data_IF_436928138504
#
_entry.id   IF_436928138504
#
_cell.length_a   1.000
_cell.length_b   1.000
_cell.length_c   1.000
_cell.angle_alpha   90.00
_cell.angle_beta   90.00
_cell.angle_gamma   90.00
#
_symmetry.space_group_name_H-M   'P 1'
#
loop_
_entity.id
_entity.type
_entity.pdbx_description
1 polymer ?
#
# COMPACT_ATOMS: atom_id res chain seq x y z
N UNK A 1 -8.15 -3.44 -16.14
CA UNK A 1 -7.47 -4.63 -14.59
C UNK A 1 -6.73 -3.00 -14.02
N UNK A 2 -6.58 -2.96 -12.66
CA UNK A 2 -5.87 -2.15 -11.96
C UNK A 2 -5.15 -3.32 -11.19
N UNK A 3 -3.26 -2.66 -10.79
CA UNK A 3 -2.56 -2.51 -9.55
C UNK A 3 -3.59 -2.94 -8.05
N UNK A 4 -3.28 -3.76 -7.60
CA UNK A 4 -4.43 -3.78 -6.08
C UNK A 4 -3.43 -3.99 -5.46
N UNK A 5 -2.91 -3.35 -3.83
CA UNK A 5 -2.76 -4.14 -2.61
C UNK A 5 -3.42 -4.24 -1.08
N UNK A 6 -2.57 -4.79 -0.55
CA UNK A 6 -3.49 -4.45 1.02
C UNK A 6 -2.52 -4.45 2.09
N UNK A 7 -2.04 -3.52 3.11
CA UNK A 7 -1.66 -3.60 4.13
C UNK A 7 -2.12 -3.52 5.55
N UNK A 8 -1.57 -4.77 6.56
CA UNK A 8 -2.30 -4.36 7.60
C UNK A 8 -1.42 -2.74 8.46
N UNK A 9 -2.56 -1.94 8.33
CA UNK A 9 -2.14 -0.36 9.34
C UNK A 9 -1.87 -0.78 10.95
N UNK A 10 -2.01 -1.59 11.56
CA UNK A 10 -2.13 -1.41 12.76
C UNK A 10 -0.31 -2.17 12.72
N UNK A 11 0.11 -2.65 11.78
CA UNK A 11 1.47 -2.98 12.14
C UNK A 11 2.32 -1.35 11.73
N UNK A 12 1.67 -0.63 11.55
CA UNK A 12 2.75 0.75 11.15
C UNK A 12 3.48 1.04 11.78
N UNK A 13 4.66 1.61 11.76
CA UNK A 13 5.28 2.74 12.60
C UNK A 13 5.68 4.53 11.91
N UNK A 14 4.60 4.53 12.07
CA UNK A 14 4.23 5.74 11.57
C UNK A 14 3.48 5.87 10.44
N UNK A 15 3.80 7.01 9.06
CA UNK A 15 2.93 7.01 8.21
C UNK A 15 3.16 5.64 7.00
N UNK A 16 2.21 5.33 5.69
CA UNK A 16 2.74 4.79 4.77
C UNK A 16 3.40 5.72 3.71
N UNK A 17 4.19 5.37 3.05
CA UNK A 17 5.08 6.46 2.21
C UNK A 17 5.32 5.36 1.17
N UNK A 18 5.33 6.60 -0.16
CA UNK A 18 5.37 6.22 -1.17
C UNK A 18 6.96 6.94 -2.10
N UNK A 19 8.12 6.22 -1.23
CA UNK A 19 9.77 7.25 -1.54
C UNK A 19 10.44 5.85 -2.27
N UNK A 20 11.69 6.49 -2.36
CA UNK A 20 12.97 5.98 -3.25
C UNK A 20 13.37 5.39 -1.95
N UNK A 21 13.63 3.75 -1.68
CA UNK A 21 14.60 3.13 -1.33
C UNK A 21 15.82 3.70 -0.61
N UNK A 22 16.64 3.32 0.72
CA UNK A 22 17.85 4.18 1.29
C UNK A 22 18.27 2.88 1.82
N UNK A 23 19.82 3.32 1.89
CA UNK A 23 20.44 2.50 3.00
C UNK A 23 19.96 2.67 4.70
N UNK A 24 19.80 0.85 4.90
CA UNK A 24 19.07 0.83 6.07
C UNK A 24 17.43 0.09 6.40
N UNK A 25 16.56 0.30 4.66
CA UNK A 25 15.43 -0.09 4.58
C UNK A 25 15.75 -1.67 4.84
N UNK A 26 14.23 -2.14 5.33
CA UNK A 26 14.30 -3.63 5.91
C UNK A 26 13.21 -4.20 4.88
N UNK A 27 13.41 -5.12 3.95
CA UNK A 27 12.28 -6.69 3.59
C UNK A 27 12.70 -7.38 4.25
N UNK A 28 11.97 -8.14 4.75
CA UNK A 28 11.14 -9.66 4.31
C UNK A 28 10.50 -9.89 3.14
N UNK A 29 10.52 -10.66 1.98
CA UNK A 29 9.71 -11.43 0.98
C UNK A 29 7.89 -12.17 1.67
N UNK A 30 7.20 -11.84 1.14
CA UNK A 30 6.25 -12.43 1.32
C UNK A 30 6.15 -13.82 1.43
N UNK A 31 5.99 -14.57 2.65
CA UNK A 31 6.05 -16.02 2.32
C UNK A 31 7.51 -16.77 3.03
N UNK A 32 8.54 -15.58 3.02
CA UNK A 32 10.23 -15.51 3.47
C UNK A 32 10.18 -15.36 5.09
N UNK A 33 11.62 -16.04 5.73
CA UNK A 33 11.73 -15.41 7.12
C UNK A 33 12.92 -14.78 6.55
N UNK A 34 13.92 -14.73 5.31
CA UNK A 34 15.19 -14.16 5.28
C UNK A 34 15.27 -12.91 4.35
N UNK A 35 16.38 -11.85 5.20
CA UNK A 35 16.29 -10.44 4.78
C UNK A 35 16.58 -10.66 3.73
N UNK A 36 16.04 -9.64 2.66
CA UNK A 36 16.89 -9.29 1.28
C UNK A 36 17.51 -7.43 1.30
N UNK A 37 18.50 -7.69 1.00
CA UNK A 37 18.96 -6.32 0.89
C UNK A 37 18.66 -5.39 -0.31
N UNK A 38 18.09 -3.84 0.00
CA UNK A 38 17.40 -3.59 -1.28
C UNK A 38 18.58 -2.74 -2.02
N UNK A 39 18.73 -2.36 -3.24
CA UNK A 39 19.56 -1.28 -3.76
C UNK A 39 18.91 0.39 -3.31
N UNK A 40 19.75 0.95 -3.12
CA UNK A 40 18.91 2.71 -2.75
C UNK A 40 18.57 2.84 -4.41
N UNK A 41 17.45 3.93 -4.11
CA UNK A 41 17.23 4.42 -5.36
C UNK A 41 15.99 3.43 -5.93
N UNK A 42 15.60 2.53 -5.49
CA UNK A 42 14.29 1.76 -5.91
C UNK A 42 12.52 2.35 -5.40
N UNK A 43 12.07 2.69 -6.31
CA UNK A 43 10.56 3.50 -6.09
C UNK A 43 9.53 1.68 -4.62
N UNK A 44 9.67 1.88 -3.57
CA UNK A 44 8.96 1.72 -2.82
C UNK A 44 8.00 2.32 -2.08
N UNK A 45 6.65 1.16 -1.56
CA UNK A 45 5.95 1.70 0.10
C UNK A 45 6.96 1.15 0.78
N UNK A 46 6.64 1.97 1.86
CA UNK A 46 7.49 1.86 3.56
C UNK A 46 7.04 2.45 4.71
N UNK A 47 6.17 1.90 5.51
CA UNK A 47 6.54 2.44 6.99
C UNK A 47 7.88 2.42 7.86
N UNK A 48 8.09 3.80 7.94
CA UNK A 48 9.53 3.95 8.48
C UNK A 48 10.62 3.52 7.35
N UNK A 49 11.47 2.62 8.25
CA UNK A 49 12.55 1.86 7.67
C UNK A 49 12.00 0.36 7.29
N UNK A 50 10.75 -0.04 7.18
CA UNK A 50 9.71 -0.74 7.12
C UNK A 50 9.30 -1.08 5.50
N UNK A 51 9.99 -1.74 4.74
CA UNK A 51 9.55 -1.82 3.31
C UNK A 51 7.90 -2.70 3.35
N UNK A 52 7.20 -1.92 2.55
CA UNK A 52 6.14 -2.84 2.26
C UNK A 52 5.68 -2.92 1.03
N UNK A 53 6.12 -2.60 0.17
CA UNK A 53 6.00 -3.42 -1.08
C UNK A 53 7.39 -2.66 -2.05
N UNK A 54 8.25 -3.53 -2.59
CA UNK A 54 9.20 -3.30 -3.46
C UNK A 54 8.71 -3.44 -4.93
N UNK A 55 9.61 -2.76 -5.80
CA UNK A 55 9.86 -2.27 -7.33
C UNK A 55 8.43 -1.62 -7.47
N UNK A 56 7.85 -0.74 -7.00
CA UNK A 56 6.72 -0.46 -6.73
C UNK A 56 5.32 -0.73 -7.65
N UNK A 57 5.03 -2.01 -6.96
CA UNK A 57 3.31 -2.21 -6.62
C UNK A 57 3.60 -4.09 -6.88
N UNK A 58 4.85 -4.40 -7.13
CA UNK A 58 5.06 -5.95 -7.58
C UNK A 58 5.37 -6.98 -6.30
N UNK A 59 6.84 -6.46 -5.59
CA UNK A 59 7.02 -7.68 -4.75
C UNK A 59 6.97 -6.85 -3.43
N UNK A 60 5.73 -7.91 -2.59
CA UNK A 60 5.27 -7.68 -1.42
C UNK A 60 6.13 -7.62 -0.27
N UNK A 61 5.85 -7.60 0.72
CA UNK A 61 6.62 -7.86 1.90
C UNK A 61 5.50 -8.72 3.08
N UNK A 62 6.92 -9.64 3.43
CA UNK A 62 5.77 -10.28 4.59
C UNK A 62 5.49 -9.46 5.80
N UNK A 63 5.96 -8.72 6.05
CA UNK A 63 5.50 -7.83 6.86
C UNK A 63 4.49 -6.80 6.71
N UNK A 64 3.45 -6.53 7.68
CA UNK A 64 2.40 -6.09 7.24
C UNK A 64 1.44 -6.30 6.34
N UNK A 65 1.91 -7.66 6.03
CA UNK A 65 0.56 -8.74 4.92
C UNK A 65 -0.82 -8.54 6.27
N UNK A 66 -2.19 -8.95 5.18
CA UNK A 66 -2.98 -9.32 5.59
C UNK A 66 -2.80 -10.39 6.56
N UNK A 67 -3.83 -10.75 7.64
CA UNK A 67 -4.21 -12.12 8.16
C UNK A 67 -5.57 -11.73 8.28
N UNK A 68 -5.71 -13.19 9.63
CA UNK A 68 -7.12 -12.91 10.22
C UNK A 68 -7.11 -12.21 10.83
N UNK A 69 -6.43 -11.57 11.77
CA UNK A 69 -6.37 -10.98 12.49
C UNK A 69 -6.44 -9.10 12.15
N UNK A 70 -6.31 -8.93 11.14
CA UNK A 70 -5.68 -7.80 10.90
C UNK A 70 -7.93 -6.80 11.06
N UNK A 71 -7.53 -5.77 11.65
CA UNK A 71 -8.80 -5.07 11.56
C UNK A 71 -8.52 -3.55 10.57
N UNK A 72 -7.31 -3.03 10.53
CA UNK A 72 -7.58 -1.72 9.66
C UNK A 72 -6.54 -2.02 8.47
N UNK A 73 -6.95 -1.59 7.41
CA UNK A 73 -6.35 -2.22 5.83
C UNK A 73 -5.88 -1.00 5.20
N UNK A 74 -5.19 -0.87 4.98
CA UNK A 74 -5.45 0.11 3.79
C UNK A 74 -4.67 -0.81 2.33
N UNK A 75 -5.55 -0.14 1.23
CA UNK A 75 -5.27 -0.89 -0.02
C UNK A 75 -4.93 0.34 -0.74
N UNK A 76 -3.70 0.39 -1.53
CA UNK A 76 -3.67 0.97 -2.55
C UNK A 76 -3.72 0.81 -3.81
N UNK A 77 -4.70 1.26 -4.60
CA UNK A 77 -4.76 1.28 -6.11
C UNK A 77 -4.29 2.32 -7.06
N UNK A 78 -3.06 1.91 -7.72
CA UNK A 78 -2.07 2.55 -8.13
C UNK A 78 -2.04 2.66 -10.15
N UNK A 79 -2.22 3.83 -10.30
CA UNK A 79 -2.24 4.08 -12.44
C UNK A 79 -1.20 4.97 -12.19
N UNK A 80 -1.61 5.97 -14.01
CA UNK A 80 -1.45 6.95 -14.30
C UNK A 80 -2.45 8.15 -14.81
N UNK A 81 -2.70 9.03 -14.57
CA UNK A 81 -3.36 10.20 -14.88
C UNK A 81 -3.86 10.05 -16.00
N UNK A 82 -3.10 10.15 -16.65
CA UNK A 82 -2.96 9.81 -18.86
C UNK A 82 -3.49 8.68 -19.16
N UNK A 83 -3.18 7.30 -18.29
CA UNK A 83 -3.66 6.01 -19.20
C UNK A 83 -4.90 5.31 -18.65
N UNK A 84 -4.92 5.46 -17.62
CA UNK A 84 -6.22 4.57 -16.92
C UNK A 84 -6.76 5.01 -15.41
N UNK A 85 -6.89 6.33 -15.04
CA UNK A 85 -7.25 7.66 -14.31
C UNK A 85 -8.81 6.50 -13.60
N UNK A 86 -9.73 6.60 -15.38
CA UNK A 86 -11.46 6.51 -14.72
C UNK A 86 -11.04 4.71 -14.43
N UNK A 87 -10.42 4.07 -14.37
CA UNK A 87 -10.34 2.39 -14.19
C UNK A 87 -9.64 2.56 -12.40
N UNK A 88 -8.96 3.40 -12.11
CA UNK A 88 -8.53 3.64 -11.10
C UNK A 88 -9.48 4.22 -10.26
N UNK A 89 -10.43 5.17 -10.41
CA UNK A 89 -11.19 5.96 -9.61
C UNK A 89 -12.44 4.80 -9.11
N UNK A 90 -13.17 3.77 -10.34
CA UNK A 90 -13.79 3.15 -10.47
C UNK A 90 -13.62 1.58 -9.38
N UNK A 91 -12.38 1.54 -9.94
CA UNK A 91 -12.41 0.79 -8.85
C UNK A 91 -12.24 0.85 -7.53
N UNK A 92 -11.46 1.74 -7.17
CA UNK A 92 -11.41 2.21 -6.03
C UNK A 92 -13.00 2.45 -5.39
N UNK A 93 -14.15 3.23 -5.92
CA UNK A 93 -15.03 2.81 -5.21
C UNK A 93 -15.93 2.08 -5.34
N UNK A 94 -15.89 1.27 -6.20
CA UNK A 94 -16.25 -0.64 -6.34
C UNK A 94 -15.56 -1.03 -4.82
N UNK A 95 -14.16 -1.30 -5.14
CA UNK A 95 -13.82 -1.96 -3.32
C UNK A 95 -14.76 -1.39 -2.03
N UNK A 96 -14.64 -0.04 -2.36
CA UNK A 96 -14.87 0.76 -1.06
C UNK A 96 -16.52 0.60 -0.60
N UNK A 97 -17.65 0.34 -1.75
CA UNK A 97 -18.98 -0.17 -1.66
C UNK A 97 -19.00 -2.06 -1.06
N UNK A 98 -18.14 -2.58 -2.17
CA UNK A 98 -17.82 -3.96 -1.18
C UNK A 98 -17.59 -4.21 -0.15
N UNK A 99 -16.68 -3.55 0.29
CA UNK A 99 -16.11 -3.37 1.70
C UNK A 99 -17.31 -2.90 2.97
N UNK A 100 -17.85 -2.11 2.71
CA UNK A 100 -19.15 -1.38 3.21
C UNK A 100 -20.36 -2.47 3.34
N UNK A 101 -20.62 -3.01 2.34
CA UNK A 101 -21.74 -3.88 1.95
C UNK A 101 -21.58 -5.70 2.44
N UNK A 102 -20.64 -5.95 2.06
CA UNK A 102 -20.12 -7.53 2.66
C UNK A 102 -19.73 -7.49 4.50
N UNK A 103 -18.70 -6.67 4.20
CA UNK A 103 -18.03 -6.14 5.94
C UNK A 103 -18.59 -5.44 6.53
N UNK A 104 -19.25 -4.84 6.32
CA UNK A 104 -19.85 -3.49 7.21
C UNK A 104 -18.62 -2.57 7.71
N UNK A 105 -17.64 -2.81 6.95
CA UNK A 105 -16.46 -1.70 7.58
C UNK A 105 -16.64 -0.36 7.05
N UNK A 106 -16.24 0.60 8.14
CA UNK A 106 -16.23 2.05 7.97
C UNK A 106 -14.78 2.52 6.94
N UNK A 107 -15.40 2.85 5.87
CA UNK A 107 -14.64 3.19 4.52
C UNK A 107 -14.14 4.64 3.91
N UNK A 108 -12.87 5.37 4.19
CA UNK A 108 -12.90 6.10 3.73
C UNK A 108 -11.89 5.67 2.61
N UNK A 109 -11.90 6.97 1.67
CA UNK A 109 -11.19 7.12 -0.10
C UNK A 109 -10.71 8.21 0.07
N UNK A 110 -9.53 8.21 -0.67
CA UNK A 110 -8.45 9.48 -0.76
C UNK A 110 -8.05 9.21 -2.49
N UNK A 111 -7.11 10.24 -2.62
CA UNK A 111 -6.51 10.34 -3.97
C UNK A 111 -5.18 11.16 -3.73
N UNK A 112 -3.80 10.42 -4.21
CA UNK A 112 -2.93 10.94 -3.65
C UNK A 112 -1.76 11.26 -5.25
N UNK A 113 -1.23 12.26 -5.17
CA UNK A 113 -0.30 12.38 -6.48
C UNK A 113 0.86 13.28 -6.13
N UNK A 114 1.48 13.89 -7.26
CA UNK A 114 2.38 14.91 -6.92
C UNK A 114 2.06 16.78 -6.25
N UNK A 115 0.50 16.57 -7.14
CA UNK A 115 0.28 18.01 -6.33
C UNK A 115 -0.49 18.05 -4.64
N UNK A 116 -1.10 17.14 -4.54
CA UNK A 116 -1.63 16.11 -3.28
C UNK A 116 -0.97 15.02 -2.94
N UNK A 117 0.06 15.34 -2.00
CA UNK A 117 0.97 14.24 -1.64
C UNK A 117 0.82 13.35 -0.81
N UNK A 118 -0.34 13.74 0.40
CA UNK A 118 -0.96 13.04 1.57
C UNK A 118 -2.49 12.95 1.42
N UNK A 119 -2.89 12.26 2.61
CA UNK A 119 -4.06 11.47 2.67
C UNK A 119 -4.36 11.52 4.38
N UNK A 120 -5.13 12.03 4.72
CA UNK A 120 -5.21 11.97 6.24
C UNK A 120 -6.50 11.22 6.62
N UNK A 121 -6.28 10.49 7.28
CA UNK A 121 -7.35 9.44 8.32
C UNK A 121 -7.33 10.14 9.25
N UNK A 122 -9.27 9.95 9.69
CA UNK A 122 -9.20 10.66 11.33
C UNK A 122 -9.34 9.43 12.55
#
# INVERSE_FOLDING_TARGET
MVPLGAHDIDTLNGDIEVRFSKKGDNFIPLGSKEVEVLEEGELIYSAGDNVRTRRWIWRQSEQGKITNKSKNIFFPIDGFKDKNYDNVISARDELASLLKDIFSCDVEVGFVDNDNTEFKID
#
